data_IF_225094468676
#
_entry.id   IF_225094468676
#
_cell.length_a   1.000
_cell.length_b   1.000
_cell.length_c   1.000
_cell.angle_alpha   90.00
_cell.angle_beta   90.00
_cell.angle_gamma   90.00
#
_symmetry.space_group_name_H-M   'P 1'
#
loop_
_entity.id
_entity.type
_entity.pdbx_description
1 polymer ?
#
# COMPACT_ATOMS: atom_id res chain seq x y z
N UNK A 1 31.31 9.82 2.08
CA UNK A 1 30.09 9.30 1.22
C UNK A 1 29.09 8.65 1.94
N UNK A 2 27.93 9.76 1.62
CA UNK A 2 26.65 8.87 2.42
C UNK A 2 26.03 7.82 1.46
N UNK A 3 26.25 6.80 2.15
CA UNK A 3 25.82 5.39 1.65
C UNK A 3 24.08 5.95 1.76
N UNK A 4 23.76 6.23 0.74
CA UNK A 4 22.07 6.08 1.42
C UNK A 4 21.40 4.34 1.34
N UNK A 5 21.18 4.08 2.58
CA UNK A 5 20.76 2.51 2.48
C UNK A 5 20.12 1.57 1.92
N UNK A 6 20.75 1.07 0.97
CA UNK A 6 19.53 0.04 -0.13
C UNK A 6 18.82 -0.72 0.38
N UNK A 7 18.42 -0.56 1.71
CA UNK A 7 17.46 -1.34 2.32
C UNK A 7 16.04 -0.76 2.36
N UNK A 8 15.77 0.46 2.62
CA UNK A 8 14.80 1.17 2.74
C UNK A 8 13.52 0.70 1.67
N UNK A 9 14.01 0.86 -0.07
CA UNK A 9 13.15 0.41 -0.75
C UNK A 9 12.71 -1.05 -0.95
N UNK A 10 13.54 -1.79 0.00
CA UNK A 10 13.27 -3.59 -0.24
C UNK A 10 12.10 -3.64 0.74
N UNK A 11 12.21 -3.05 1.97
CA UNK A 11 11.64 -2.71 3.18
C UNK A 11 10.05 -2.44 2.94
N UNK A 12 10.07 -1.23 2.28
CA UNK A 12 8.86 -0.65 1.68
C UNK A 12 7.86 -1.32 0.84
N UNK A 13 8.66 -2.15 0.11
CA UNK A 13 7.96 -2.82 -0.97
C UNK A 13 7.63 -4.46 -0.37
N UNK A 14 7.98 -5.07 0.39
CA UNK A 14 7.87 -5.98 1.58
C UNK A 14 6.77 -5.88 2.13
N UNK A 15 6.72 -4.70 2.81
CA UNK A 15 5.42 -3.72 3.60
C UNK A 15 4.29 -4.04 2.50
N UNK A 16 4.48 -3.20 1.31
CA UNK A 16 3.08 -3.11 0.71
C UNK A 16 2.62 -4.39 -0.17
N UNK A 17 3.23 -5.53 -0.11
CA UNK A 17 2.86 -6.84 -0.16
C UNK A 17 2.57 -7.57 0.80
N UNK A 18 2.97 -7.67 1.82
CA UNK A 18 1.86 -8.26 2.94
C UNK A 18 0.72 -7.45 3.15
N UNK A 19 1.04 -6.30 3.14
CA UNK A 19 -0.63 -5.24 3.36
C UNK A 19 -1.76 -5.76 2.29
N UNK A 20 -1.07 -5.85 1.34
CA UNK A 20 -2.17 -6.59 0.09
C UNK A 20 -2.94 -7.51 0.14
N UNK A 21 -1.76 -8.23 1.11
CA UNK A 21 -1.88 -9.99 1.09
C UNK A 21 -2.88 -9.97 2.23
N UNK A 22 -2.82 -9.23 3.30
CA UNK A 22 -3.32 -9.17 4.26
C UNK A 22 -4.99 -8.58 3.86
N UNK A 23 -5.27 -7.28 3.00
CA UNK A 23 -6.52 -7.05 2.40
C UNK A 23 -7.12 -7.91 1.61
N UNK A 24 -6.87 -8.69 0.76
CA UNK A 24 -7.38 -9.44 -0.22
C UNK A 24 -7.37 -11.25 -0.11
N UNK A 25 -6.25 -11.46 1.29
CA UNK A 25 -6.31 -12.96 1.36
C UNK A 25 -5.74 -13.59 0.13
N UNK A 26 -6.18 -15.05 0.13
CA UNK A 26 -6.29 -16.04 -0.78
C UNK A 26 -7.45 -15.77 -2.00
N UNK A 27 -7.86 -15.36 -2.17
CA UNK A 27 -9.49 -14.69 -2.60
C UNK A 27 -9.15 -14.37 -4.18
N UNK A 28 -9.56 -14.49 -5.31
CA UNK A 28 -9.52 -13.57 -6.14
C UNK A 28 -10.42 -12.41 -6.27
N UNK A 29 -9.42 -11.66 -5.66
CA UNK A 29 -9.69 -10.40 -5.54
C UNK A 29 -9.88 -9.61 -7.35
N UNK A 30 -10.49 -8.73 -7.30
CA UNK A 30 -10.88 -8.26 -9.18
C UNK A 30 -9.24 -7.29 -8.87
N UNK A 31 -8.79 -7.95 -10.23
CA UNK A 31 -7.18 -7.53 -10.65
C UNK A 31 -6.90 -5.95 -10.11
N UNK A 32 -7.76 -5.08 -10.26
CA UNK A 32 -8.40 -3.34 -10.06
C UNK A 32 -8.27 -3.39 -9.04
N UNK A 33 -8.82 -4.08 -7.92
CA UNK A 33 -8.91 -4.33 -6.37
C UNK A 33 -7.41 -3.50 -5.91
N UNK A 34 -6.95 -4.96 -6.33
CA UNK A 34 -5.53 -5.86 -5.81
C UNK A 34 -4.42 -4.40 -6.10
N UNK A 35 -4.30 -4.16 -7.34
CA UNK A 35 -3.69 -2.85 -7.88
C UNK A 35 -3.73 -0.93 -7.09
N UNK A 36 -5.09 -1.43 -6.90
CA UNK A 36 -5.84 0.01 -6.34
C UNK A 36 -5.36 0.29 -4.95
N UNK A 37 -5.43 -1.19 -4.25
CA UNK A 37 -4.63 -1.14 -2.99
C UNK A 37 -2.95 -0.96 -2.46
N UNK A 38 -2.62 -1.49 -3.92
CA UNK A 38 -1.10 -1.54 -3.85
C UNK A 38 -0.17 -0.37 -3.91
N UNK A 39 -1.16 0.35 -5.06
CA UNK A 39 -1.15 1.96 -4.78
C UNK A 39 -0.91 3.11 -4.08
N UNK A 40 -2.26 2.74 -3.22
CA UNK A 40 -2.58 3.27 -1.57
C UNK A 40 -1.87 3.05 -0.78
N UNK A 41 -1.31 1.41 -0.35
CA UNK A 41 -0.75 1.53 0.55
C UNK A 41 1.07 2.04 0.13
N UNK A 42 1.03 1.91 -0.96
CA UNK A 42 2.91 2.86 -1.69
C UNK A 42 2.67 3.54 -1.16
N UNK A 43 1.64 5.03 -1.26
CA UNK A 43 1.24 6.13 -1.22
C UNK A 43 1.47 6.43 0.54
N UNK A 44 1.25 5.64 1.29
CA UNK A 44 0.87 5.64 2.81
C UNK A 44 2.21 5.63 3.29
N UNK A 45 3.34 4.00 2.91
CA UNK A 45 4.06 4.29 3.34
C UNK A 45 5.38 5.21 2.15
N UNK A 46 5.14 6.04 1.34
CA UNK A 46 5.96 7.04 1.09
C UNK A 46 5.52 7.97 1.95
N UNK A 47 4.51 8.46 2.28
CA UNK A 47 4.21 9.53 3.49
C UNK A 47 4.99 9.19 4.97
N UNK A 48 5.21 7.39 4.97
CA UNK A 48 6.10 7.98 6.31
C UNK A 48 5.05 6.87 7.10
N UNK A 49 4.13 6.11 6.96
CA UNK A 49 3.90 5.04 7.60
C UNK A 49 4.08 3.64 7.27
N UNK A 50 4.82 3.04 8.34
CA UNK A 50 5.17 2.03 8.07
C UNK A 50 4.93 0.66 9.14
N UNK A 51 3.79 1.09 9.63
CA UNK A 51 2.92 0.01 10.26
C UNK A 51 1.68 -0.55 9.67
N UNK A 52 1.98 -2.18 9.48
CA UNK A 52 1.39 -2.59 8.45
C UNK A 52 -0.26 -2.55 9.26
N UNK A 53 -0.83 -2.63 10.48
CA UNK A 53 -1.96 -2.84 10.63
C UNK A 53 -2.89 -1.80 10.16
N UNK A 54 -1.69 -0.28 10.52
CA UNK A 54 -2.77 0.98 10.06
C UNK A 54 -2.46 0.81 8.75
N UNK A 55 -1.64 0.35 7.56
CA UNK A 55 -1.59 0.31 6.02
C UNK A 55 -2.76 -0.14 6.03
N UNK A 56 -3.22 -1.41 6.24
CA UNK A 56 -4.45 -2.51 5.96
C UNK A 56 -5.68 -1.50 6.11
N UNK A 57 -5.07 -1.01 7.54
CA UNK A 57 -7.01 -0.35 8.23
C UNK A 57 -7.21 0.96 7.28
N UNK A 58 -6.30 1.71 6.57
CA UNK A 58 -6.45 2.61 6.21
C UNK A 58 -6.65 1.93 4.37
N UNK A 59 -6.35 1.22 4.18
CA UNK A 59 -6.80 0.55 2.84
C UNK A 59 -8.17 -0.38 2.98
N UNK A 60 -8.58 -0.88 3.82
CA UNK A 60 -9.97 -1.60 4.38
C UNK A 60 -11.05 -0.52 4.47
N UNK A 61 -10.62 0.90 4.99
CA UNK A 61 -11.20 1.86 4.75
C UNK A 61 -11.48 2.29 3.73
N UNK A 62 -10.71 2.53 2.59
CA UNK A 62 -11.27 3.36 1.67
C UNK A 62 -12.04 2.03 0.77
N UNK A 63 -11.96 1.00 1.06
CA UNK A 63 -13.17 -0.38 0.90
C UNK A 63 -13.28 -0.46 -0.96
N UNK A 64 -12.31 -0.19 -1.68
CA UNK A 64 -11.92 -0.42 -3.09
C UNK A 64 -12.46 0.49 -3.66
N UNK A 65 -12.85 2.06 -3.22
CA UNK A 65 -12.09 3.12 -4.11
C UNK A 65 -11.19 3.86 -4.46
N UNK A 66 -11.20 4.15 -5.65
CA UNK A 66 -9.62 4.52 -6.33
C UNK A 66 -9.35 5.28 -5.60
N UNK A 67 -8.13 5.02 -5.22
CA UNK A 67 -6.65 6.12 -4.86
C UNK A 67 -6.57 6.50 -6.16
N UNK A 68 -6.77 8.05 -6.45
CA UNK A 68 -6.04 8.69 -7.17
C UNK A 68 -4.69 9.31 -6.62
N UNK A 69 -3.17 8.80 -7.12
CA UNK A 69 -2.36 9.29 -6.58
C UNK A 69 -2.21 10.42 -7.00
N UNK A 70 -2.45 11.07 -7.79
CA UNK A 70 -2.33 12.67 -8.43
C UNK A 70 -3.02 13.70 -7.80
N UNK A 71 -4.00 13.60 -6.79
CA UNK A 71 -4.82 14.18 -6.49
C UNK A 71 -5.07 14.02 -4.54
N UNK A 72 -4.26 12.48 -4.32
CA UNK A 72 -4.96 12.17 -2.71
C UNK A 72 -6.14 11.92 -2.49
N UNK A 73 -7.29 11.68 -3.61
CA UNK A 73 -8.37 11.54 -3.25
C UNK A 73 -9.00 10.32 -3.67
N UNK A 74 -10.28 10.05 -3.09
CA UNK A 74 -10.71 8.59 -2.91
C UNK A 74 -11.84 8.06 -4.21
N UNK A 75 -12.52 7.77 -5.09
CA UNK A 75 -13.46 8.12 -5.99
C UNK A 75 -13.85 6.72 -5.77
#
# INVERSE_FOLDING_TARGET
MASSPPGRIQDEHAIVERAVKRLYGQRPSDSHLQENAANLVTYLVKNGIRDEDELVELARIAHGKRYDPSNGSFL
#
